data_IF_473811907816
#
_entry.id   IF_473811907816
#
_cell.length_a   1.000
_cell.length_b   1.000
_cell.length_c   1.000
_cell.angle_alpha   90.00
_cell.angle_beta   90.00
_cell.angle_gamma   90.00
#
_symmetry.space_group_name_H-M   'P 1'
#
loop_
_entity.id
_entity.type
_entity.pdbx_description
1 polymer ?
#
# COMPACT_ATOMS: atom_id res chain seq x y z
N UNK A 1 0.19 -8.55 25.13
CA UNK A 1 1.17 -9.18 25.32
C UNK A 1 2.26 -7.89 26.69
N UNK A 2 3.13 -8.47 27.33
CA UNK A 2 4.53 -7.84 27.71
C UNK A 2 5.55 -8.49 26.69
N UNK A 3 6.27 -7.89 25.73
CA UNK A 3 7.21 -8.82 25.04
C UNK A 3 8.16 -7.94 26.16
N UNK A 4 9.07 -8.73 26.27
CA UNK A 4 10.29 -8.77 27.10
C UNK A 4 11.03 -7.42 27.01
N UNK A 5 10.79 -6.64 27.72
CA UNK A 5 11.63 -5.31 27.31
C UNK A 5 12.78 -5.19 27.12
N UNK A 6 12.83 -5.22 25.81
CA UNK A 6 15.20 -5.26 25.18
C UNK A 6 15.24 -4.47 26.13
N UNK A 7 16.63 -4.51 26.59
CA UNK A 7 16.92 -3.58 27.93
C UNK A 7 17.52 -2.25 26.16
N UNK A 8 17.83 -1.09 27.13
CA UNK A 8 17.61 0.18 26.54
C UNK A 8 18.94 -0.04 25.15
N UNK A 9 19.90 -0.56 25.47
CA UNK A 9 21.07 -0.73 24.71
C UNK A 9 20.54 -1.57 23.06
N UNK A 10 19.81 -2.61 23.35
CA UNK A 10 19.29 -3.76 22.46
C UNK A 10 18.40 -3.42 21.75
N UNK A 11 17.35 -2.48 22.48
CA UNK A 11 16.78 -1.83 21.39
C UNK A 11 17.18 -0.51 21.06
N UNK A 12 18.10 0.17 20.94
CA UNK A 12 19.12 1.04 19.70
C UNK A 12 19.82 0.35 19.01
N UNK A 13 20.60 -0.79 19.69
CA UNK A 13 20.74 -1.82 18.55
C UNK A 13 20.74 -2.27 17.28
N UNK A 14 19.34 -2.99 17.90
CA UNK A 14 18.36 -3.65 16.59
C UNK A 14 17.50 -2.11 15.72
N UNK A 15 17.17 -1.05 16.08
CA UNK A 15 16.96 0.10 15.45
C UNK A 15 18.11 0.00 14.43
N UNK A 16 19.27 0.84 14.89
CA UNK A 16 20.88 1.03 14.23
C UNK A 16 20.48 -0.18 13.01
N UNK A 17 20.74 -1.48 13.46
CA UNK A 17 20.63 -2.56 12.54
C UNK A 17 19.70 -2.79 11.42
N UNK A 18 18.77 -2.57 12.26
CA UNK A 18 17.08 -2.30 10.78
C UNK A 18 17.81 -1.01 9.91
N UNK A 19 17.88 -0.03 10.43
CA UNK A 19 18.26 0.80 9.62
C UNK A 19 19.28 0.78 8.84
N UNK A 20 20.43 0.66 9.10
CA UNK A 20 21.52 0.53 7.55
C UNK A 20 21.23 -1.09 7.17
N UNK A 21 20.16 -1.92 7.25
CA UNK A 21 19.70 -2.46 6.54
C UNK A 21 18.67 -2.20 5.43
N UNK A 22 17.85 -1.14 5.85
CA UNK A 22 17.32 -0.13 5.18
C UNK A 22 17.99 0.59 4.78
N UNK A 23 19.08 1.20 4.40
CA UNK A 23 20.06 2.24 3.91
C UNK A 23 20.72 1.32 2.60
N UNK A 24 21.12 0.00 2.95
CA UNK A 24 21.36 -0.98 2.44
C UNK A 24 20.75 -1.23 1.37
N UNK A 25 19.38 -1.47 1.24
CA UNK A 25 18.60 -1.88 0.23
C UNK A 25 18.28 -0.79 -0.57
N UNK A 26 17.65 0.52 0.38
CA UNK A 26 18.00 1.55 -0.44
C UNK A 26 18.70 2.18 -1.96
N UNK A 27 19.79 1.89 -1.43
CA UNK A 27 21.43 1.93 -1.92
C UNK A 27 21.08 0.99 -3.23
N UNK A 28 20.77 -0.07 -2.82
CA UNK A 28 20.77 -1.47 -4.38
C UNK A 28 19.75 -1.31 -4.92
N UNK A 29 18.75 -0.46 -4.75
CA UNK A 29 17.54 -0.29 -5.72
C UNK A 29 18.08 1.23 -6.16
N UNK A 30 19.16 2.01 -5.63
CA UNK A 30 19.07 2.98 -6.75
C UNK A 30 20.46 2.52 -7.99
N UNK A 31 21.37 1.52 -8.12
CA UNK A 31 21.86 0.98 -8.94
C UNK A 31 21.06 0.50 -9.77
N UNK A 32 19.70 -1.10 -9.46
CA UNK A 32 19.07 -1.59 -10.11
C UNK A 32 17.87 -1.63 -10.38
N UNK A 33 17.30 -1.11 -11.00
CA UNK A 33 15.91 -0.78 -11.18
C UNK A 33 15.14 -2.61 -10.94
N UNK A 34 15.29 -3.44 -11.36
CA UNK A 34 14.55 -4.74 -11.22
C UNK A 34 14.68 -5.14 -9.73
N UNK A 35 15.59 -4.50 -8.94
CA UNK A 35 15.88 -5.00 -7.58
C UNK A 35 15.01 -4.10 -7.04
N UNK A 36 14.49 -2.87 -7.18
CA UNK A 36 13.69 -1.66 -7.16
C UNK A 36 11.95 -2.42 -6.37
N UNK A 37 11.31 -3.29 -7.17
CA UNK A 37 10.36 -3.98 -7.02
C UNK A 37 10.43 -4.89 -5.88
N UNK A 38 11.58 -6.05 -5.76
CA UNK A 38 11.91 -6.97 -4.67
C UNK A 38 12.20 -6.43 -3.55
N UNK A 39 13.01 -4.81 -3.37
CA UNK A 39 13.20 -4.14 -2.32
C UNK A 39 12.26 -3.47 -1.62
N UNK A 40 11.26 -2.98 -2.53
CA UNK A 40 10.21 -2.18 -2.41
C UNK A 40 8.89 -2.88 -1.28
N UNK A 41 9.79 -4.67 -1.59
CA UNK A 41 9.21 -5.78 -0.74
C UNK A 41 9.10 -5.89 0.48
N UNK A 42 10.83 -6.18 0.73
CA UNK A 42 11.54 -6.08 2.39
C UNK A 42 11.77 -4.86 3.03
N UNK A 43 11.85 -3.83 2.17
CA UNK A 43 12.09 -2.42 3.34
C UNK A 43 11.45 -2.27 4.40
N UNK A 44 10.08 -2.57 4.22
CA UNK A 44 8.60 -2.74 5.28
C UNK A 44 8.39 -3.39 6.22
N UNK A 45 8.89 -4.61 6.15
CA UNK A 45 9.68 -5.52 7.23
C UNK A 45 10.45 -5.17 7.98
N UNK A 46 11.44 -4.42 7.65
CA UNK A 46 12.37 -3.86 8.63
C UNK A 46 12.03 -3.02 9.70
N UNK A 47 11.23 -2.42 8.90
CA UNK A 47 10.57 -1.18 9.58
C UNK A 47 9.16 -1.54 10.91
N UNK A 48 8.80 -3.07 10.27
CA UNK A 48 7.64 -3.27 10.88
C UNK A 48 8.08 -4.11 12.11
N UNK A 49 9.57 -5.13 12.49
CA UNK A 49 10.46 -5.68 13.05
C UNK A 49 10.69 -4.26 14.00
N UNK A 50 11.10 -3.54 14.11
CA UNK A 50 11.56 -2.58 14.55
C UNK A 50 10.30 -1.97 15.39
N UNK A 51 9.10 -1.69 14.97
CA UNK A 51 8.06 -1.44 15.44
C UNK A 51 7.20 -2.31 16.58
N UNK A 52 7.51 -3.72 16.44
CA UNK A 52 6.98 -4.52 17.07
C UNK A 52 8.00 -4.70 18.31
N UNK A 53 8.90 -4.60 18.05
CA UNK A 53 10.23 -4.92 18.99
C UNK A 53 10.87 -3.82 20.00
N UNK A 54 10.38 -2.54 19.22
CA UNK A 54 11.00 -0.93 20.02
C UNK A 54 9.90 -0.34 21.02
N UNK A 55 10.64 0.14 21.87
CA UNK A 55 9.55 0.98 22.26
C UNK A 55 9.08 2.46 21.47
N UNK A 56 7.59 2.80 21.28
CA UNK A 56 7.83 4.09 21.06
C UNK A 56 8.48 5.50 20.94
N UNK A 57 8.90 5.54 22.04
CA UNK A 57 9.89 6.72 22.97
C UNK A 57 11.18 6.63 21.65
N UNK A 58 11.65 5.76 21.15
CA UNK A 58 12.79 5.58 19.98
C UNK A 58 12.50 5.20 18.97
N UNK A 59 11.40 5.87 18.38
CA UNK A 59 10.79 5.64 16.67
C UNK A 59 11.58 6.63 15.59
N UNK A 60 11.56 8.11 16.44
CA UNK A 60 11.68 8.93 15.92
C UNK A 60 13.89 9.08 15.76
N UNK A 61 14.24 8.12 16.61
CA UNK A 61 15.73 7.70 16.60
C UNK A 61 15.86 6.62 15.26
N UNK A 62 15.70 5.94 15.65
CA UNK A 62 15.25 5.08 14.23
C UNK A 62 15.03 5.78 12.30
N UNK A 63 13.96 6.61 12.83
CA UNK A 63 13.67 7.33 12.41
C UNK A 63 14.19 8.31 10.95
N UNK A 64 15.01 9.27 12.04
CA UNK A 64 16.09 10.15 11.80
C UNK A 64 17.09 9.73 11.00
N UNK A 65 17.58 8.65 11.83
CA UNK A 65 19.11 8.15 12.07
C UNK A 65 18.81 7.34 10.79
N UNK A 66 18.01 6.70 10.22
CA UNK A 66 17.84 5.70 9.15
C UNK A 66 17.84 7.19 7.81
N UNK A 67 17.08 8.09 7.86
CA UNK A 67 17.12 9.04 6.71
C UNK A 67 18.55 9.96 7.06
N UNK A 68 19.06 10.47 7.68
CA UNK A 68 20.34 11.27 8.05
C UNK A 68 21.46 10.11 7.06
N UNK A 69 21.40 8.90 7.57
CA UNK A 69 22.50 7.92 7.43
C UNK A 69 22.10 7.59 5.47
N UNK A 70 20.77 7.45 5.32
CA UNK A 70 20.70 7.11 3.92
C UNK A 70 21.05 8.81 3.02
N UNK A 71 20.54 9.64 3.44
CA UNK A 71 21.07 11.20 2.77
C UNK A 71 22.51 11.15 2.76
N UNK A 72 23.30 10.46 3.45
CA UNK A 72 24.56 11.01 3.79
C UNK A 72 25.37 10.32 2.71
N UNK A 73 25.15 8.92 2.33
CA UNK A 73 25.37 7.67 1.38
C UNK A 73 24.77 7.62 0.46
N UNK A 74 23.70 8.77 0.14
CA UNK A 74 23.21 9.07 -1.53
C UNK A 74 23.07 10.23 -1.49
N UNK A 75 23.68 10.75 -1.31
CA UNK A 75 23.81 12.49 -1.57
C UNK A 75 23.72 12.62 -3.00
N UNK A 76 23.89 11.91 -4.51
CA UNK A 76 23.89 12.18 -5.99
C UNK A 76 22.66 11.80 -6.16
N UNK A 77 21.54 11.17 -5.25
CA UNK A 77 20.11 10.63 -5.76
C UNK A 77 19.13 11.00 -4.41
N UNK A 78 19.17 12.16 -3.67
CA UNK A 78 18.29 11.91 -2.75
C UNK A 78 16.69 12.26 -2.96
N UNK A 79 16.86 12.71 -4.21
CA UNK A 79 15.13 12.23 -4.85
C UNK A 79 14.61 10.79 -4.39
N UNK A 80 15.82 9.17 -5.21
CA UNK A 80 15.07 8.41 -4.62
C UNK A 80 15.26 8.06 -2.73
N UNK A 81 16.06 8.29 -1.95
CA UNK A 81 15.39 8.60 -0.83
C UNK A 81 14.59 9.09 -0.04
N UNK A 82 14.33 9.94 -0.52
CA UNK A 82 12.83 10.90 -0.32
C UNK A 82 11.68 10.25 -0.70
N UNK A 83 11.39 9.85 -1.84
CA UNK A 83 10.17 9.41 -2.39
C UNK A 83 9.88 7.61 -1.78
N UNK A 84 11.28 7.35 -2.01
CA UNK A 84 10.90 5.89 -1.93
C UNK A 84 10.72 5.39 -0.16
N UNK A 85 12.66 6.02 0.40
CA UNK A 85 12.68 5.34 1.70
C UNK A 85 11.17 5.56 2.81
N UNK A 86 11.34 7.36 2.53
CA UNK A 86 10.12 8.06 3.78
C UNK A 86 8.96 7.46 3.57
N UNK A 87 8.30 7.40 2.41
CA UNK A 87 6.86 6.78 2.71
C UNK A 87 7.51 5.40 2.87
N UNK A 88 8.20 4.46 2.99
CA UNK A 88 8.00 2.91 3.38
C UNK A 88 8.70 2.92 4.90
N UNK A 89 9.64 3.74 5.36
CA UNK A 89 9.70 3.85 6.43
C UNK A 89 8.39 4.32 7.70
N UNK A 90 7.68 4.90 7.08
CA UNK A 90 6.77 5.46 7.75
C UNK A 90 5.57 4.73 7.83
N UNK A 91 5.07 4.22 6.61
CA UNK A 91 4.38 3.14 6.11
C UNK A 91 4.62 1.90 7.12
N UNK A 92 5.42 1.49 7.05
CA UNK A 92 6.17 0.00 7.79
C UNK A 92 6.33 -0.08 9.30
N UNK A 93 6.34 1.53 9.75
CA UNK A 93 6.41 1.59 11.14
C UNK A 93 5.17 1.55 11.63
N UNK A 94 3.92 2.28 10.76
CA UNK A 94 2.76 2.21 11.17
C UNK A 94 1.99 0.78 10.71
N UNK A 95 2.61 0.18 10.31
CA UNK A 95 2.08 -1.12 10.44
C UNK A 95 2.32 -2.23 11.19
N UNK A 96 3.76 -2.22 11.87
CA UNK A 96 4.15 -2.85 13.03
C UNK A 96 3.02 -2.42 14.41
N UNK A 97 3.11 -1.06 14.26
CA UNK A 97 2.19 -0.57 15.35
C UNK A 97 0.72 -0.57 15.08
N UNK A 98 0.30 -1.17 14.17
CA UNK A 98 -1.07 -1.39 14.47
C UNK A 98 -1.37 -2.87 14.57
N UNK A 99 -0.45 -3.53 14.10
CA UNK A 99 -0.36 -5.39 14.27
C UNK A 99 -0.15 -5.47 15.78
N UNK A 100 0.71 -4.96 16.41
CA UNK A 100 1.13 -4.62 18.42
C UNK A 100 -0.54 -4.29 19.01
N UNK A 101 -1.30 -3.50 18.17
CA UNK A 101 -2.56 -3.01 19.16
C UNK A 101 -3.46 -4.14 18.32
N UNK A 102 -3.26 -5.70 17.74
CA UNK A 102 -4.13 -6.25 16.98
C UNK A 102 -5.36 -6.17 16.51
N UNK A 103 -5.04 -4.66 15.54
CA UNK A 103 -6.41 -3.85 14.87
C UNK A 103 -6.05 -4.77 13.77
N UNK A 104 -7.56 -5.10 12.69
CA UNK A 104 -7.94 -5.91 11.58
C UNK A 104 -7.10 -5.84 10.68
N UNK A 105 -6.74 -6.80 10.12
CA UNK A 105 -6.15 -6.56 8.99
C UNK A 105 -7.07 -5.82 7.67
N UNK A 106 -8.14 -5.41 7.48
CA UNK A 106 -8.67 -4.33 6.67
C UNK A 106 -8.44 -2.82 7.04
N UNK A 107 -8.04 -2.69 7.94
CA UNK A 107 -7.88 -1.65 9.01
C UNK A 107 -6.18 -1.17 8.39
N UNK A 108 -5.97 -2.41 8.65
CA UNK A 108 -3.85 -2.35 8.60
C UNK A 108 -4.18 -1.54 7.37
N UNK A 109 -5.02 -2.30 6.42
CA UNK A 109 -4.81 -2.28 4.93
C UNK A 109 -5.19 -0.63 4.40
N UNK A 110 -5.87 -0.74 4.90
CA UNK A 110 -6.42 1.25 4.97
C UNK A 110 -5.88 2.27 5.40
N UNK A 111 -5.38 1.92 6.33
CA UNK A 111 -4.70 3.24 7.51
C UNK A 111 -3.13 3.15 7.33
N UNK A 112 -2.71 2.19 6.38
CA UNK A 112 -0.85 2.21 6.24
C UNK A 112 -0.99 2.01 4.57
N UNK A 113 -1.86 2.46 3.77
CA UNK A 113 -1.89 2.87 2.37
C UNK A 113 -2.37 4.45 2.56
N UNK A 114 -3.40 4.41 3.34
CA UNK A 114 -3.75 6.20 3.62
C UNK A 114 -2.08 6.83 4.28
N UNK A 115 -1.61 6.50 4.83
CA UNK A 115 0.10 7.37 5.59
C UNK A 115 0.74 7.06 4.06
N UNK A 116 1.27 5.67 3.35
CA UNK A 116 2.03 5.60 2.97
C UNK A 116 1.42 6.75 1.23
N UNK A 117 0.18 6.62 1.14
CA UNK A 117 -0.18 7.94 -0.01
C UNK A 117 -0.01 9.33 0.52
N UNK A 118 -0.36 9.63 1.93
CA UNK A 118 0.05 11.07 2.45
C UNK A 118 1.62 11.07 2.52
N UNK A 119 2.67 10.47 2.39
CA UNK A 119 3.98 10.28 2.45
C UNK A 119 4.55 10.62 1.03
N UNK A 120 4.46 10.12 0.33
CA UNK A 120 4.36 10.29 -0.61
C UNK A 120 3.93 11.33 -1.73
N UNK A 121 2.77 12.17 -1.00
CA UNK A 121 1.84 13.39 -1.78
C UNK A 121 2.96 14.80 -0.97
N UNK A 122 3.76 14.18 -0.06
CA UNK A 122 4.38 15.22 0.90
C UNK A 122 5.81 15.64 0.37
N UNK A 123 6.33 14.03 -0.04
CA UNK A 123 7.29 14.12 -0.77
C UNK A 123 7.36 14.66 -2.18
N UNK A 124 6.78 14.38 -3.09
CA UNK A 124 6.59 16.02 -4.43
C UNK A 124 6.54 17.07 -4.44
N UNK A 125 6.20 17.91 -2.96
CA UNK A 125 6.63 19.25 -3.43
C UNK A 125 8.37 19.24 -2.79
N UNK A 126 8.53 18.56 -1.64
CA UNK A 126 9.92 18.60 -1.43
C UNK A 126 10.73 18.23 -3.02
N UNK A 127 10.47 17.76 -3.33
CA UNK A 127 11.38 17.29 -4.66
C UNK A 127 11.27 18.21 -5.87
N UNK A 128 9.93 18.78 -6.15
CA UNK A 128 10.25 20.29 -7.02
C UNK A 128 10.86 21.04 -6.62
N UNK A 129 10.85 21.69 -4.79
CA UNK A 129 11.12 22.14 -4.33
C UNK A 129 12.98 22.28 -4.76
N UNK A 130 13.48 21.26 -4.35
CA UNK A 130 15.14 20.53 -4.22
C UNK A 130 15.44 20.98 -5.80
N UNK A 131 14.87 19.93 -6.78
CA UNK A 131 15.72 19.81 -8.37
C UNK A 131 14.85 21.06 -8.91
N UNK A 132 13.85 22.27 -8.70
CA UNK A 132 13.36 22.67 -9.81
C UNK A 132 12.77 22.09 -10.99
N UNK A 133 11.98 21.18 -10.39
CA UNK A 133 11.41 20.07 -11.54
C UNK A 133 9.64 20.28 -11.63
N UNK A 134 9.17 20.00 -12.47
CA UNK A 134 7.85 19.26 -12.45
C UNK A 134 7.90 17.93 -12.43
N UNK A 135 7.93 17.31 -11.21
CA UNK A 135 7.99 15.89 -10.70
C UNK A 135 6.47 15.42 -10.96
N UNK A 136 5.24 15.78 -11.47
CA UNK A 136 4.07 15.53 -11.67
C UNK A 136 4.09 15.73 -13.51
N UNK A 137 4.78 16.46 -14.14
CA UNK A 137 5.02 16.52 -15.36
C UNK A 137 6.25 15.30 -15.96
N UNK A 138 7.28 15.31 -15.27
CA UNK A 138 8.12 13.95 -16.22
C UNK A 138 7.40 12.77 -15.20
N UNK A 139 6.86 12.68 -14.68
CA UNK A 139 6.21 10.97 -14.11
C UNK A 139 4.80 10.97 -15.04
N UNK A 140 4.27 11.76 -15.42
CA UNK A 140 3.21 11.69 -16.62
C UNK A 140 3.63 11.22 -17.69
N UNK A 141 5.16 11.78 -17.97
CA UNK A 141 5.81 11.45 -19.64
C UNK A 141 6.49 10.02 -19.61
N UNK A 142 6.88 9.91 -18.24
CA UNK A 142 6.97 8.45 -17.94
C UNK A 142 6.24 7.37 -18.20
N UNK A 143 4.85 7.71 -17.90
CA UNK A 143 3.73 6.35 -18.42
C UNK A 143 3.77 6.98 -19.41
N UNK A 144 3.90 7.71 -20.38
CA UNK A 144 3.77 7.62 -21.41
C UNK A 144 2.13 8.85 -21.92
N UNK A 145 2.16 9.60 -20.75
CA UNK A 145 1.10 11.02 -20.92
C UNK A 145 1.49 12.07 -22.22
N UNK A 146 1.36 12.03 -23.60
CA UNK A 146 1.63 13.11 -24.37
C UNK A 146 0.72 14.30 -23.76
N UNK A 147 0.03 14.51 -23.11
CA UNK A 147 -1.05 15.58 -22.79
C UNK A 147 -0.71 15.82 -21.07
N UNK A 148 -0.16 16.52 -20.33
CA UNK A 148 0.05 17.03 -19.18
C UNK A 148 -1.08 17.33 -18.34
N UNK A 149 -2.10 17.84 -19.10
CA UNK A 149 -3.69 17.83 -18.17
C UNK A 149 -4.58 16.42 -17.78
N UNK A 150 -4.03 15.51 -18.72
CA UNK A 150 -4.75 14.29 -18.50
C UNK A 150 -3.54 13.86 -17.61
N UNK A 151 -2.45 13.70 -17.55
CA UNK A 151 -1.59 13.15 -16.44
C UNK A 151 -1.19 13.65 -15.29
N UNK A 152 -1.87 15.13 -14.94
CA UNK A 152 -2.18 15.50 -13.64
C UNK A 152 -3.58 14.94 -13.10
N UNK A 153 -4.21 14.63 -14.34
CA UNK A 153 -5.65 14.09 -13.45
C UNK A 153 -5.48 13.03 -13.04
N UNK A 154 -4.85 11.57 -13.68
CA UNK A 154 -5.08 10.38 -13.33
C UNK A 154 -3.87 10.33 -12.33
N UNK A 155 -2.52 10.89 -12.23
CA UNK A 155 -1.71 10.64 -10.89
C UNK A 155 -2.01 10.71 -9.50
N UNK A 156 -2.66 11.15 -9.23
CA UNK A 156 -3.41 10.87 -7.79
C UNK A 156 -3.94 9.29 -7.48
N UNK A 157 -4.70 9.12 -8.42
CA UNK A 157 -5.34 7.82 -9.09
C UNK A 157 -4.21 6.32 -8.60
N UNK A 158 -3.11 6.73 -9.84
CA UNK A 158 -1.66 5.73 -10.05
C UNK A 158 -1.09 5.73 -8.61
N UNK A 159 -0.99 6.71 -7.97
CA UNK A 159 -0.32 7.03 -6.76
C UNK A 159 -0.98 6.17 -5.56
N UNK A 160 -2.68 6.35 -5.89
CA UNK A 160 -3.58 5.55 -4.94
C UNK A 160 -3.35 3.87 -4.76
N UNK A 161 -3.81 3.69 -6.35
CA UNK A 161 -3.19 2.04 -6.51
C UNK A 161 -1.98 1.54 -5.83
N UNK A 162 -0.83 2.59 -6.24
CA UNK A 162 0.52 1.90 -5.82
C UNK A 162 0.87 1.85 -4.22
N UNK A 163 -0.23 2.73 -3.58
CA UNK A 163 0.15 2.56 -1.89
C UNK A 163 -0.81 1.57 -1.77
N UNK A 164 -2.14 1.45 -2.24
CA UNK A 164 -2.76 0.06 -2.05
C UNK A 164 -2.11 -1.33 -1.87
N UNK A 165 -1.60 -1.59 -3.28
CA UNK A 165 -0.70 -2.56 -4.01
C UNK A 165 0.66 -2.34 -2.98
N UNK A 166 1.34 -1.99 -2.87
CA UNK A 166 2.46 -2.40 -2.14
C UNK A 166 2.26 -2.45 -0.43
N UNK A 167 1.25 -1.91 0.45
CA UNK A 167 0.64 -2.19 1.73
C UNK A 167 -0.53 -3.50 0.93
N UNK A 168 -0.73 -4.35 0.45
CA UNK A 168 -1.67 -5.39 0.24
C UNK A 168 -0.31 -6.41 -0.17
N UNK A 169 0.63 -6.18 -0.60
CA UNK A 169 2.06 -7.28 -0.75
C UNK A 169 2.61 -7.43 0.50
N UNK A 170 2.64 -5.79 0.91
CA UNK A 170 3.60 -6.31 2.51
C UNK A 170 2.57 -7.41 3.45
N UNK A 171 1.01 -6.88 3.49
CA UNK A 171 0.46 -7.42 4.47
C UNK A 171 1.02 -9.30 4.18
N UNK A 172 0.65 -9.87 3.15
CA UNK A 172 0.62 -10.91 2.27
C UNK A 172 2.33 -11.72 3.03
N UNK A 173 3.37 -11.05 2.79
CA UNK A 173 4.24 -11.43 3.19
C UNK A 173 4.58 -11.68 4.78
N UNK A 174 4.04 -10.08 5.47
CA UNK A 174 3.97 -10.35 7.16
C UNK A 174 2.80 -11.61 7.60
N UNK A 175 2.38 -11.74 6.76
CA UNK A 175 1.30 -12.68 7.48
C UNK A 175 1.70 -14.35 6.90
N UNK A 176 2.50 -14.49 6.50
CA UNK A 176 3.30 -15.78 5.61
C UNK A 176 4.16 -15.52 6.95
N UNK A 177 4.98 -14.94 6.35
CA UNK A 177 6.37 -14.78 7.95
C UNK A 177 5.70 -15.02 9.28
N UNK A 178 4.48 -14.45 9.50
CA UNK A 178 3.92 -14.22 10.99
C UNK A 178 4.57 -15.04 12.30
N UNK A 179 4.87 -16.59 11.60
CA UNK A 179 4.87 -17.47 12.40
C UNK A 179 6.40 -17.26 12.93
N UNK A 180 7.52 -17.02 12.11
CA UNK A 180 8.80 -16.64 12.15
C UNK A 180 9.05 -15.43 12.83
N UNK A 181 7.79 -14.64 13.42
CA UNK A 181 7.67 -12.95 14.07
C UNK A 181 7.45 -13.24 15.36
N UNK A 182 6.61 -14.38 15.59
CA UNK A 182 5.53 -14.57 16.70
C UNK A 182 4.62 -13.81 17.20
N UNK A 183 4.12 -13.70 15.36
CA UNK A 183 2.85 -12.14 15.05
C UNK A 183 1.36 -13.09 15.02
N UNK A 184 0.52 -12.87 16.08
CA UNK A 184 -0.95 -12.62 15.94
C UNK A 184 -1.36 -11.38 15.09
N UNK A 185 -1.30 -11.80 13.87
CA UNK A 185 -1.95 -10.72 12.53
C UNK A 185 -4.16 -11.21 13.34
N UNK A 186 -4.81 -10.00 13.30
CA UNK A 186 -5.92 -9.76 13.33
C UNK A 186 -6.63 -10.28 12.28
N UNK A 187 -6.44 -11.51 11.98
CA UNK A 187 -7.18 -11.67 10.01
C UNK A 187 -9.12 -11.53 10.31
N UNK A 188 -9.52 -11.88 11.46
CA UNK A 188 -11.14 -11.83 11.83
C UNK A 188 -12.18 -10.57 10.74
N UNK A 189 -12.90 -10.93 10.71
CA UNK A 189 -13.98 -10.47 9.50
C UNK A 189 -14.18 -9.04 9.91
N UNK A 190 -13.76 -8.15 9.27
CA UNK A 190 -14.49 -6.52 10.44
C UNK A 190 -15.98 -6.30 10.16
N UNK A 191 -17.09 -6.56 11.12
CA UNK A 191 -18.20 -6.49 10.90
C UNK A 191 -18.73 -5.26 10.05
N UNK A 192 -18.10 -3.78 10.29
CA UNK A 192 -18.19 -2.71 9.54
C UNK A 192 -17.77 -2.57 8.19
N UNK A 193 -16.79 -3.38 7.56
CA UNK A 193 -16.43 -2.72 6.22
C UNK A 193 -17.58 -2.51 5.51
N UNK A 194 -19.12 -2.87 4.88
CA UNK A 194 -19.70 -2.78 4.41
C UNK A 194 -20.52 -1.53 4.69
N UNK A 195 -20.49 -0.88 5.94
CA UNK A 195 -20.78 1.15 6.62
C UNK A 195 -19.27 1.60 5.65
N UNK A 196 -18.08 0.80 6.10
CA UNK A 196 -17.18 1.95 5.95
C UNK A 196 -17.18 2.04 4.02
N UNK A 197 -17.75 0.90 3.44
CA UNK A 197 -17.48 1.06 1.79
C UNK A 197 -18.80 2.39 1.78
N UNK A 198 -19.94 2.08 2.01
CA UNK A 198 -21.18 2.71 1.57
C UNK A 198 -20.46 4.83 2.15
N UNK A 199 -20.15 4.58 3.29
CA UNK A 199 -19.28 6.54 3.38
C UNK A 199 -18.49 6.68 2.36
N UNK A 200 -17.57 5.35 1.88
CA UNK A 200 -16.17 5.75 0.59
C UNK A 200 -17.31 6.05 -0.85
N UNK A 201 -17.92 5.18 -0.65
CA UNK A 201 -19.34 5.37 -2.12
C UNK A 201 -19.75 6.76 -2.40
N UNK A 202 -20.64 6.59 -0.58
CA UNK A 202 -20.79 8.12 -1.07
C UNK A 202 -20.25 9.42 -1.25
N UNK A 203 -18.90 9.44 -0.31
CA UNK A 203 -17.65 10.46 -0.26
C UNK A 203 -17.33 10.39 -2.24
N UNK A 204 -17.07 9.46 -2.74
CA UNK A 204 -16.62 9.31 -3.91
C UNK A 204 -17.98 10.00 -4.91
N UNK A 205 -19.35 9.58 -4.83
CA UNK A 205 -20.55 10.49 -5.82
C UNK A 205 -20.47 12.12 -5.56
N UNK A 206 -19.88 12.33 -4.13
CA UNK A 206 -20.18 13.72 -3.80
C UNK A 206 -18.79 14.85 -4.49
N UNK A 207 -18.04 13.88 -4.28
CA UNK A 207 -16.35 14.74 -4.64
C UNK A 207 -15.96 14.50 -5.89
N UNK A 208 -16.66 13.30 -6.77
CA UNK A 208 -16.47 13.15 -8.06
C UNK A 208 -17.08 14.91 -9.07
N UNK A 209 -18.06 15.02 -8.40
CA UNK A 209 -18.63 16.26 -9.10
C UNK A 209 -17.61 17.76 -8.61
N UNK A 210 -17.19 17.50 -7.75
CA UNK A 210 -16.67 19.19 -7.66
C UNK A 210 -14.81 18.91 -7.67
N UNK A 211 -13.98 17.73 -7.36
CA UNK A 211 -12.86 17.54 -7.77
C UNK A 211 -12.44 16.21 -8.41
N UNK A 212 -12.36 15.80 -9.65
CA UNK A 212 -12.48 14.30 -10.34
C UNK A 212 -11.32 13.81 -10.24
N UNK A 213 -10.19 15.00 -9.62
CA UNK A 213 -8.73 14.29 -9.43
C UNK A 213 -8.86 13.41 -8.13
N UNK A 214 -9.59 13.88 -7.23
CA UNK A 214 -9.80 13.25 -5.91
C UNK A 214 -10.75 12.41 -5.90
N UNK A 215 -11.69 12.18 -6.60
CA UNK A 215 -12.87 11.36 -6.88
C UNK A 215 -12.24 9.73 -7.68
N UNK A 216 -11.36 10.17 -8.85
CA UNK A 216 -10.55 8.96 -9.30
C UNK A 216 -9.61 8.20 -8.54
N UNK A 217 -9.36 9.06 -7.21
CA UNK A 217 -8.39 8.56 -6.50
C UNK A 217 -8.78 7.71 -5.47
N UNK A 218 -10.42 8.21 -4.84
CA UNK A 218 -11.45 7.51 -4.00
C UNK A 218 -12.15 6.27 -4.56
N UNK A 219 -11.98 6.19 -6.10
CA UNK A 219 -12.77 5.03 -6.77
C UNK A 219 -11.84 4.14 -6.85
N UNK A 220 -10.46 4.04 -6.40
CA UNK A 220 -9.58 2.67 -6.30
C UNK A 220 -9.87 2.06 -4.51
N UNK A 221 -9.94 2.79 -3.61
CA UNK A 221 -10.41 2.33 -2.36
C UNK A 221 -11.36 2.20 -2.59
N UNK A 222 -12.88 2.41 -3.46
CA UNK A 222 -14.06 1.58 -3.17
C UNK A 222 -14.08 0.50 -3.75
N UNK A 223 -13.20 0.20 -4.55
CA UNK A 223 -12.34 -1.14 -5.68
C UNK A 223 -11.78 -1.81 -4.89
N UNK A 224 -11.35 -1.75 -3.58
CA UNK A 224 -10.66 -2.62 -2.68
C UNK A 224 -11.38 -3.46 -1.75
N UNK A 225 -12.20 -2.58 -1.24
CA UNK A 225 -13.07 -2.78 -0.31
C UNK A 225 -13.90 -3.75 -0.96
N UNK A 226 -14.80 -3.48 -1.98
CA UNK A 226 -15.93 -4.32 -2.79
C UNK A 226 -15.08 -5.41 -3.12
N UNK A 227 -13.76 -5.66 -3.60
CA UNK A 227 -13.16 -6.66 -3.82
C UNK A 227 -13.33 -7.49 -2.45
N UNK A 228 -12.34 -6.80 -1.32
CA UNK A 228 -12.45 -7.69 -0.20
C UNK A 228 -14.05 -8.70 0.30
N UNK A 229 -14.73 -8.06 0.05
CA UNK A 229 -16.12 -8.16 0.27
C UNK A 229 -16.59 -9.49 -0.32
N UNK A 230 -16.44 -9.00 -1.68
CA UNK A 230 -16.77 -10.47 -2.49
C UNK A 230 -15.78 -11.68 -2.17
N UNK A 231 -14.47 -11.43 -2.11
CA UNK A 231 -13.49 -12.93 -1.79
C UNK A 231 -14.32 -13.38 -0.52
N UNK A 232 -14.90 -12.34 0.39
CA UNK A 232 -15.33 -13.21 1.77
C UNK A 232 -16.70 -13.75 1.61
N UNK A 233 -17.70 -13.27 0.41
CA UNK A 233 -18.32 -13.71 0.19
C UNK A 233 -18.69 -15.06 -0.36
N UNK A 234 -17.28 -15.42 -1.42
CA UNK A 234 -16.58 -16.29 -2.05
C UNK A 234 -16.51 -17.50 -0.96
N UNK A 235 -16.20 -17.52 0.57
CA UNK A 235 -15.91 -18.09 1.62
C UNK A 235 -17.18 -18.64 1.75
N UNK A 236 -18.68 -17.71 1.83
CA UNK A 236 -19.05 -18.52 2.64
C UNK A 236 -20.70 -18.78 1.99
N UNK A 237 -20.54 -18.11 0.58
CA UNK A 237 -21.82 -18.41 -0.46
C UNK A 237 -21.03 -18.52 -1.53
N UNK A 238 -20.85 -19.67 -2.00
CA UNK A 238 -20.23 -19.90 -3.85
C UNK A 238 -21.01 -19.38 -4.70
N UNK A 239 -22.43 -19.77 -4.89
CA UNK A 239 -23.49 -19.22 -5.81
C UNK A 239 -23.37 -17.62 -5.74
N UNK A 240 -23.66 -17.01 -5.19
CA UNK A 240 -23.68 -15.38 -4.54
C UNK A 240 -22.28 -14.49 -4.51
N UNK A 241 -21.11 -15.34 -5.07
CA UNK A 241 -19.89 -14.72 -5.46
C UNK A 241 -19.96 -14.57 -6.56
N UNK A 242 -19.71 -15.85 -7.34
CA UNK A 242 -20.02 -15.88 -8.75
C UNK A 242 -20.48 -14.87 -9.89
N UNK A 243 -22.58 -15.05 -9.11
CA UNK A 243 -23.26 -13.52 -9.72
C UNK A 243 -22.85 -12.72 -9.40
N UNK A 244 -22.02 -11.75 -8.61
CA UNK A 244 -21.65 -10.96 -8.04
C UNK A 244 -19.81 -10.28 -8.77
N UNK A 245 -19.30 -11.37 -9.03
CA UNK A 245 -18.43 -11.41 -10.12
C UNK A 245 -18.57 -11.09 -11.06
N UNK A 246 -19.76 -12.02 -11.97
CA UNK A 246 -19.78 -11.51 -12.90
C UNK A 246 -20.90 -10.63 -13.33
N UNK A 247 -21.46 -9.80 -12.69
CA UNK A 247 -22.31 -8.35 -12.32
C UNK A 247 -21.23 -7.56 -12.33
N UNK A 248 -20.07 -7.55 -11.54
CA UNK A 248 -19.08 -6.70 -11.64
C UNK A 248 -18.29 -6.43 -13.02
N UNK A 249 -17.75 -7.67 -13.29
CA UNK A 249 -17.26 -7.67 -14.91
C UNK A 249 -17.71 -7.54 -16.04
N UNK A 250 -19.51 -7.32 -16.37
CA UNK A 250 -19.83 -6.96 -16.86
C UNK A 250 -20.01 -5.42 -16.87
N UNK A 251 -20.43 -4.86 -15.15
CA UNK A 251 -20.44 -2.96 -15.43
C UNK A 251 -19.34 -2.88 -15.40
N UNK A 252 -18.03 -3.53 -15.57
CA UNK A 252 -16.78 -2.91 -15.77
C UNK A 252 -16.40 -2.64 -17.14
N UNK A 253 -16.81 -3.61 -17.73
CA UNK A 253 -17.41 -3.41 -19.58
C UNK A 253 -17.84 -2.52 -19.71
N UNK A 254 -19.37 -2.61 -19.51
CA UNK A 254 -20.14 -1.74 -19.75
C UNK A 254 -19.48 -0.07 -18.85
N UNK A 255 -19.07 0.28 -18.32
CA UNK A 255 -18.05 1.28 -17.58
C UNK A 255 -17.14 1.68 -18.38
N UNK A 256 -16.21 0.80 -18.81
CA UNK A 256 -15.12 0.95 -20.18
C UNK A 256 -16.02 1.69 -21.30
N UNK A 257 -17.09 0.99 -21.53
CA UNK A 257 -17.74 0.93 -23.06
C UNK A 257 -18.27 2.53 -23.14
N UNK A 258 -18.62 3.12 -21.72
CA UNK A 258 -19.43 4.51 -21.43
C UNK A 258 -17.88 5.26 -21.00
N UNK A 259 -17.48 5.07 -20.56
CA UNK A 259 -16.47 6.09 -20.69
C UNK A 259 -15.55 6.16 -21.60
N UNK A 260 -14.95 5.33 -22.39
CA UNK A 260 -14.11 5.22 -23.91
C UNK A 260 -15.07 6.25 -24.82
N UNK A 261 -16.77 6.24 -24.81
CA UNK A 261 -17.73 7.35 -25.75
C UNK A 261 -17.52 8.79 -24.97
N UNK A 262 -17.36 8.98 -23.73
CA UNK A 262 -17.79 10.23 -23.25
C UNK A 262 -16.40 11.16 -22.72
N UNK A 263 -14.98 10.42 -22.76
CA UNK A 263 -14.04 11.05 -22.66
C UNK A 263 -12.87 10.81 -23.38
N UNK A 264 -12.16 11.74 -23.82
CA UNK A 264 -10.85 11.36 -25.21
C UNK A 264 -9.74 10.85 -24.51
N UNK A 265 -10.04 10.05 -22.91
CA UNK A 265 -8.63 8.81 -22.64
C UNK A 265 -8.11 8.42 -23.68
N UNK A 266 -6.84 8.04 -24.01
CA UNK A 266 -5.98 6.99 -24.45
C UNK A 266 -6.43 5.22 -24.27
N UNK A 267 -6.70 4.41 -24.83
CA UNK A 267 -7.03 3.02 -24.82
C UNK A 267 -5.92 2.13 -23.84
N UNK A 268 -4.77 2.79 -23.52
CA UNK A 268 -4.52 2.13 -22.44
C UNK A 268 -4.98 2.51 -20.93
N UNK A 269 -5.43 3.23 -20.99
CA UNK A 269 -6.53 4.04 -19.27
C UNK A 269 -7.27 2.65 -19.13
N UNK A 270 -8.19 2.13 -20.22
CA UNK A 270 -9.21 1.09 -20.07
C UNK A 270 -8.62 -0.33 -19.42
N UNK A 271 -6.92 -0.48 -20.22
CA UNK A 271 -6.37 -1.30 -19.36
C UNK A 271 -6.06 -1.42 -18.15
N UNK A 272 -5.44 -0.26 -17.91
CA UNK A 272 -5.14 -0.46 -16.46
C UNK A 272 -6.32 -0.73 -15.38
N UNK A 273 -7.21 0.44 -15.99
CA UNK A 273 -8.51 -0.04 -14.77
C UNK A 273 -9.02 -1.43 -15.02
N UNK A 274 -8.79 -1.90 -16.21
CA UNK A 274 -9.29 -3.90 -16.19
C UNK A 274 -8.26 -4.65 -15.54
N UNK A 275 -6.94 -4.38 -15.36
CA UNK A 275 -5.78 -5.09 -15.25
C UNK A 275 -6.03 -5.03 -13.74
N UNK A 276 -5.74 -3.68 -12.81
CA UNK A 276 -5.75 -3.43 -11.81
C UNK A 276 -7.00 -4.35 -10.71
N UNK A 277 -8.23 -4.20 -11.45
CA UNK A 277 -9.16 -5.05 -10.13
C UNK A 277 -8.60 -6.44 -9.98
N UNK A 278 -8.47 -6.95 -11.38
CA UNK A 278 -7.38 -8.95 -11.24
C UNK A 278 -6.42 -8.79 -10.27
N UNK A 279 -5.29 -7.85 -10.47
CA UNK A 279 -4.11 -8.04 -9.71
C UNK A 279 -4.65 -7.78 -8.15
N UNK A 280 -5.67 -7.16 -7.50
CA UNK A 280 -5.87 -6.51 -6.47
C UNK A 280 -6.25 -7.79 -6.13
N UNK A 281 -7.42 -8.29 -6.70
CA UNK A 281 -8.07 -9.71 -6.83
C UNK A 281 -7.53 -10.60 -6.08
N UNK A 282 -6.69 -11.30 -7.57
CA UNK A 282 -5.75 -12.63 -6.91
C UNK A 282 -4.75 -12.31 -5.95
N UNK A 283 -4.42 -11.12 -5.55
CA UNK A 283 -2.96 -11.01 -4.64
C UNK A 283 -4.02 -10.88 -3.04
N UNK A 284 -5.44 -10.49 -2.97
CA UNK A 284 -6.21 -10.84 -1.84
C UNK A 284 -6.64 -11.78 -1.78
N UNK A 285 -7.00 -12.86 -2.83
CA UNK A 285 -7.54 -14.02 -2.80
C UNK A 285 -5.80 -14.95 -2.44
N UNK A 286 -4.83 -15.25 -3.12
CA UNK A 286 -3.63 -15.52 -2.49
C UNK A 286 -4.00 -15.07 -0.83
N UNK A 287 -4.12 -13.84 -0.16
CA UNK A 287 -3.96 -13.51 0.75
C UNK A 287 -5.26 -14.44 1.54
N UNK A 288 -6.60 -14.60 1.58
CA UNK A 288 -7.49 -14.75 1.82
C UNK A 288 -7.89 -16.76 1.88
N UNK A 289 -7.06 -17.10 0.56
CA UNK A 289 -6.72 -18.72 0.45
C UNK A 289 -6.28 -19.19 1.34
N UNK A 290 -4.74 -18.57 1.64
CA UNK A 290 -3.45 -19.20 2.47
C UNK A 290 -3.78 -18.97 3.96
N UNK A 291 -4.97 -18.13 4.58
CA UNK A 291 -5.94 -18.08 5.85
C UNK A 291 -6.43 -19.46 5.80
N UNK A 292 -7.00 -19.77 5.28
CA UNK A 292 -8.17 -20.68 5.44
C UNK A 292 -6.98 -22.36 6.01
N UNK A 293 -5.68 -22.85 5.25
CA UNK A 293 -4.52 -23.65 5.78
C UNK A 293 -4.57 -23.67 6.44
N UNK A 294 -3.83 -22.02 7.58
CA UNK A 294 -3.82 -21.65 9.10
C UNK A 294 -4.71 -22.58 9.73
N UNK A 295 -6.08 -22.16 9.41
CA UNK A 295 -7.57 -22.41 9.89
C UNK A 295 -7.55 -24.45 9.99
N UNK A 296 -7.15 -24.92 9.19
CA UNK A 296 -7.30 -26.12 8.85
C UNK A 296 -6.27 -27.20 9.72
N UNK A 297 -4.77 -27.01 9.98
CA UNK A 297 -3.95 -27.23 9.97
C UNK A 297 -3.91 -26.83 11.98
N UNK A 298 -4.43 -26.06 12.77
CA UNK A 298 -4.76 -25.73 14.00
C UNK A 298 -6.18 -26.82 14.53
N UNK A 299 -7.01 -27.44 13.30
CA UNK A 299 -7.88 -28.10 13.56
C UNK A 299 -7.22 -29.70 14.46
N UNK A 300 -6.46 -29.74 13.98
CA UNK A 300 -5.50 -31.26 13.98
C UNK A 300 -4.74 -31.21 15.36
N UNK A 301 -4.89 -31.40 15.95
CA UNK A 301 -4.15 -31.96 18.03
C UNK A 301 -5.39 -32.67 18.17
#
# INVERSE_FOLDING_TARGET
MKLNSLSRTHQLVLGALMGAINVIFALVSSYLFAFSLLIMLFLPLASIIVAINIELKYYPVYLLGTLALALVLNLGNIDNTLFFLLPILTSGLAFGLLIKYNIPDIIILLVVSGINLLTTLITIPIINLIYDINFLAVFATFIGFNNLEYGALVLPSILTLLAVMQTLITLVIVTQDAALFRLEINTNYWPYVNLVNLVFSAQLCVISLFFVKIGLALLFIVILLMLYQIIHLFKKHLNLAWSTLLAAIILAIVGIAIFENYTPFPFYFGIIFAFIPVVISDVLWLYISRKKDKEQDEGTI
#
